data_IF_625673316073
#
_entry.id   IF_625673316073
#
_cell.length_a   1.000
_cell.length_b   1.000
_cell.length_c   1.000
_cell.angle_alpha   90.00
_cell.angle_beta   90.00
_cell.angle_gamma   90.00
#
_symmetry.space_group_name_H-M   'P 1'
#
loop_
_entity.id
_entity.type
_entity.pdbx_description
1 polymer ?
#
# COMPACT_ATOMS: atom_id res chain seq x y z
N UNK A 1 -10.21 47.32 -57.91
CA UNK A 1 -10.20 47.62 -58.84
C UNK A 1 -8.56 48.08 -59.37
N UNK A 2 -8.30 47.60 -60.42
CA UNK A 2 -6.97 47.08 -60.89
C UNK A 2 -5.57 46.70 -59.43
N UNK A 3 -4.84 45.74 -60.12
CA UNK A 3 -4.60 44.99 -60.98
C UNK A 3 -3.11 46.02 -61.79
N UNK A 4 -1.55 45.45 -61.64
CA UNK A 4 -1.16 46.15 -62.45
C UNK A 4 -0.12 44.83 -61.87
N UNK A 5 0.06 43.39 -62.98
CA UNK A 5 0.78 43.32 -64.23
C UNK A 5 1.88 43.66 -64.33
N UNK A 6 3.01 42.06 -64.72
CA UNK A 6 4.59 41.85 -64.51
C UNK A 6 4.99 40.62 -64.87
N UNK A 7 4.15 40.36 -66.19
CA UNK A 7 5.02 39.21 -66.95
C UNK A 7 4.87 39.57 -68.61
N UNK A 8 4.84 39.09 -69.96
CA UNK A 8 5.99 37.67 -69.60
C UNK A 8 7.55 37.70 -69.53
N UNK A 9 8.68 37.08 -70.26
CA UNK A 9 8.33 35.61 -71.34
C UNK A 9 9.42 35.17 -70.59
N UNK A 10 10.12 34.11 -71.46
CA UNK A 10 9.88 33.11 -72.75
C UNK A 10 10.47 31.69 -72.17
N UNK A 11 9.74 30.59 -72.24
CA UNK A 11 9.55 29.95 -73.75
C UNK A 11 10.65 29.67 -74.54
N UNK A 12 11.44 28.85 -75.05
CA UNK A 12 11.13 27.16 -74.59
C UNK A 12 12.60 26.13 -74.05
N UNK A 13 12.76 25.35 -73.29
CA UNK A 13 13.09 24.20 -74.21
C UNK A 13 12.50 22.57 -73.47
N UNK A 14 11.65 22.11 -74.14
CA UNK A 14 11.03 20.74 -73.55
C UNK A 14 11.67 19.75 -73.59
N UNK A 15 11.69 18.64 -72.38
CA UNK A 15 11.81 17.30 -72.70
C UNK A 15 10.26 16.97 -72.14
N UNK A 16 9.53 16.51 -73.17
CA UNK A 16 8.36 15.58 -72.77
C UNK A 16 7.93 15.17 -72.16
N UNK A 17 6.72 14.47 -71.78
CA UNK A 17 5.50 13.93 -71.49
C UNK A 17 6.12 12.71 -70.18
N UNK A 18 4.97 12.25 -68.88
CA UNK A 18 3.76 12.23 -69.24
C UNK A 18 3.23 12.77 -68.04
N UNK A 19 2.19 13.53 -67.72
CA UNK A 19 0.97 13.04 -67.55
C UNK A 19 0.20 12.36 -66.04
N UNK A 20 -1.20 12.87 -65.76
CA UNK A 20 -1.90 12.42 -64.41
C UNK A 20 -1.29 11.86 -63.28
N UNK A 21 -1.81 11.81 -62.47
CA UNK A 21 -3.20 12.42 -61.62
C UNK A 21 -3.11 13.05 -60.41
N UNK A 22 -4.13 13.12 -59.64
CA UNK A 22 -4.31 13.72 -58.15
C UNK A 22 -5.76 13.03 -57.97
N UNK A 23 -5.48 11.85 -56.78
CA UNK A 23 -6.47 11.47 -56.21
C UNK A 23 -6.22 10.64 -55.02
N UNK A 24 -6.96 10.68 -53.64
CA UNK A 24 -7.20 10.38 -52.53
C UNK A 24 -6.75 9.13 -52.33
N UNK A 25 -6.67 9.13 -50.89
CA UNK A 25 -6.34 7.56 -50.34
C UNK A 25 -5.14 6.54 -49.93
N UNK A 26 -4.41 7.01 -48.81
CA UNK A 26 -3.80 5.82 -48.17
C UNK A 26 -4.48 5.30 -46.91
N UNK A 27 -5.15 4.47 -46.93
CA UNK A 27 -5.85 3.76 -45.75
C UNK A 27 -4.78 2.13 -45.60
N UNK A 28 -4.82 2.41 -44.16
CA UNK A 28 -4.71 1.37 -43.32
C UNK A 28 -2.90 1.11 -43.11
N UNK A 29 -2.19 1.57 -41.72
CA UNK A 29 -1.55 0.43 -41.44
C UNK A 29 -0.59 -0.19 -41.27
N UNK A 30 0.67 0.23 -40.53
CA UNK A 30 1.49 -0.41 -39.80
C UNK A 30 2.23 0.81 -38.40
N UNK A 31 2.51 -0.01 -37.56
CA UNK A 31 3.25 0.42 -36.14
C UNK A 31 3.31 2.14 -35.79
N UNK A 32 2.44 2.14 -34.87
CA UNK A 32 3.11 3.01 -34.23
C UNK A 32 3.81 3.07 -32.66
N UNK A 33 5.30 2.97 -33.49
CA UNK A 33 6.26 2.79 -32.74
C UNK A 33 7.40 3.63 -32.78
N UNK A 34 7.57 4.95 -32.85
CA UNK A 34 8.98 5.40 -33.43
C UNK A 34 9.10 7.47 -32.82
N UNK A 35 8.19 7.64 -32.24
CA UNK A 35 8.39 9.25 -30.99
C UNK A 35 8.26 9.33 -29.67
N UNK A 36 9.23 8.47 -29.37
CA UNK A 36 9.53 8.45 -28.25
C UNK A 36 11.27 8.87 -27.83
N UNK A 37 11.87 9.62 -27.38
CA UNK A 37 13.13 9.20 -27.40
C UNK A 37 13.88 8.02 -26.25
N UNK A 38 14.54 7.41 -27.13
CA UNK A 38 14.78 6.22 -26.73
C UNK A 38 15.90 6.37 -25.17
N UNK A 39 16.08 6.88 -24.58
CA UNK A 39 16.91 7.37 -24.10
C UNK A 39 16.30 7.62 -22.52
N UNK A 40 15.19 8.68 -22.51
CA UNK A 40 14.19 8.46 -21.28
C UNK A 40 14.01 7.26 -20.58
N UNK A 41 13.56 6.59 -21.16
CA UNK A 41 12.81 4.95 -21.38
C UNK A 41 14.13 4.31 -19.67
N UNK A 42 15.35 4.56 -20.27
CA UNK A 42 16.43 3.20 -19.46
C UNK A 42 16.04 4.00 -17.93
N UNK A 43 16.40 5.53 -18.27
CA UNK A 43 16.75 6.05 -16.18
C UNK A 43 15.29 5.91 -15.86
N UNK A 44 14.31 6.10 -16.67
CA UNK A 44 13.04 6.58 -15.64
C UNK A 44 12.85 4.75 -15.31
N UNK A 45 12.82 3.45 -16.18
CA UNK A 45 13.23 2.27 -15.53
C UNK A 45 13.20 2.13 -14.02
N UNK A 46 14.80 2.45 -14.71
CA UNK A 46 15.50 2.14 -13.07
C UNK A 46 14.95 3.12 -11.79
N UNK A 47 15.09 4.19 -12.20
CA UNK A 47 14.38 5.04 -10.97
C UNK A 47 12.88 4.46 -10.22
N UNK A 48 11.88 4.01 -11.29
CA UNK A 48 10.47 3.16 -10.54
C UNK A 48 10.96 2.14 -10.38
N UNK A 49 11.56 0.91 -10.31
CA UNK A 49 12.07 -0.47 -10.12
C UNK A 49 13.07 0.26 -8.56
N UNK A 50 14.15 1.07 -8.55
CA UNK A 50 14.70 1.32 -7.19
C UNK A 50 13.49 2.01 -6.36
N UNK A 51 12.60 2.51 -6.74
CA UNK A 51 11.63 3.32 -5.71
C UNK A 51 10.34 1.91 -5.41
N UNK A 52 10.18 1.06 -6.27
CA UNK A 52 9.29 0.20 -6.07
C UNK A 52 9.51 -0.87 -4.92
N UNK A 53 11.33 -1.19 -4.96
CA UNK A 53 11.97 -1.90 -4.06
C UNK A 53 11.93 -1.30 -2.79
N UNK A 54 12.49 0.10 -2.90
CA UNK A 54 12.51 1.27 -1.78
C UNK A 54 11.03 0.76 -0.66
N UNK A 55 9.88 0.82 -1.54
CA UNK A 55 8.59 0.70 -0.97
C UNK A 55 8.18 -0.75 -0.42
N UNK A 56 8.81 -1.69 -1.10
CA UNK A 56 8.56 -2.84 -0.77
C UNK A 56 9.46 -3.39 0.68
N UNK A 57 10.63 -3.07 0.55
CA UNK A 57 11.34 -2.98 1.55
C UNK A 57 11.20 -2.36 3.10
N UNK A 58 10.58 -0.82 2.61
CA UNK A 58 9.89 -0.10 3.71
C UNK A 58 8.62 -1.10 4.43
N UNK A 59 7.65 -1.58 3.62
CA UNK A 59 6.48 -2.46 4.02
C UNK A 59 6.82 -3.58 4.97
N UNK A 60 8.45 -4.50 4.25
CA UNK A 60 9.05 -5.18 5.06
C UNK A 60 8.96 -5.04 6.33
N UNK A 61 9.58 -3.68 6.25
CA UNK A 61 10.29 -3.34 8.07
C UNK A 61 9.30 -2.92 8.72
N UNK A 62 8.28 -2.34 8.10
CA UNK A 62 7.56 -1.94 9.12
C UNK A 62 5.95 -3.00 9.24
N UNK A 63 6.07 -4.09 8.56
CA UNK A 63 5.15 -4.84 8.98
C UNK A 63 5.82 -5.77 9.73
N UNK A 64 6.93 -5.89 10.47
CA UNK A 64 7.78 -6.46 11.65
C UNK A 64 7.07 -6.06 12.98
N UNK A 65 6.73 -4.61 12.64
CA UNK A 65 6.38 -3.48 13.77
C UNK A 65 4.86 -4.02 14.64
N UNK A 66 4.30 -4.60 13.15
CA UNK A 66 2.98 -5.30 13.63
C UNK A 66 3.02 -6.50 13.94
N UNK A 67 3.29 -6.82 15.23
CA UNK A 67 3.25 -8.08 15.68
C UNK A 67 2.07 -8.86 15.28
N UNK A 68 2.68 -9.77 14.72
CA UNK A 68 1.65 -10.46 13.43
C UNK A 68 0.32 -11.70 14.03
N UNK A 69 0.07 -11.71 15.04
CA UNK A 69 -0.60 -12.55 16.49
C UNK A 69 -1.10 -12.09 17.37
N UNK A 70 -1.59 -10.63 17.11
CA UNK A 70 -2.37 -10.04 18.36
C UNK A 70 -3.75 -10.05 17.67
N UNK A 71 -4.52 -10.64 17.71
CA UNK A 71 -6.15 -10.58 17.64
C UNK A 71 -6.86 -10.25 18.59
N UNK A 72 -7.35 -8.58 18.23
CA UNK A 72 -8.10 -7.56 19.67
C UNK A 72 -9.41 -7.68 18.81
N UNK A 73 -10.16 -7.75 19.81
CA UNK A 73 -11.77 -7.86 19.87
C UNK A 73 -12.35 -7.06 20.19
N UNK A 74 -12.96 -5.55 19.41
CA UNK A 74 -13.46 -4.36 20.45
C UNK A 74 -14.46 -4.78 21.20
N UNK A 75 -15.36 -3.64 21.67
CA UNK A 75 -16.28 -3.94 22.72
C UNK A 75 -16.08 -4.80 23.40
N UNK A 76 -15.05 -5.82 24.05
CA UNK A 76 -15.57 -7.13 24.86
C UNK A 76 -14.12 -7.27 25.80
N UNK A 77 -14.61 -7.74 27.05
CA UNK A 77 -13.65 -8.09 27.96
C UNK A 77 -13.40 -9.30 28.67
N UNK A 78 -12.45 -9.84 29.16
CA UNK A 78 -12.20 -10.68 29.98
C UNK A 78 -12.30 -10.86 31.31
N UNK A 79 -13.76 -10.89 31.87
CA UNK A 79 -13.79 -10.09 33.51
C UNK A 79 -12.93 -11.68 34.53
N UNK A 80 -12.73 -10.30 35.69
CA UNK A 80 -12.68 -11.91 36.92
C UNK A 80 -11.07 -12.25 36.91
N UNK A 81 -10.81 -12.83 35.64
CA UNK A 81 -9.01 -13.43 35.34
C UNK A 81 -7.66 -12.16 35.13
N UNK A 82 -8.32 -11.05 35.70
CA UNK A 82 -7.01 -9.75 36.06
C UNK A 82 -6.50 -9.94 36.75
N UNK A 83 -4.68 -10.32 37.08
CA UNK A 83 -3.76 -10.61 37.88
C UNK A 83 -3.03 -9.25 37.81
N UNK A 84 -3.37 -8.06 37.21
CA UNK A 84 -2.43 -7.24 37.21
C UNK A 84 -2.73 -5.75 36.08
N UNK A 85 -2.71 -5.16 36.83
CA UNK A 85 -3.51 -3.42 36.26
C UNK A 85 -2.53 -2.44 36.37
N UNK A 86 -2.44 -1.89 34.91
CA UNK A 86 -0.99 -0.74 34.71
C UNK A 86 -1.69 0.66 34.01
N UNK A 87 -1.63 1.71 34.17
CA UNK A 87 -1.77 3.04 33.57
C UNK A 87 -0.36 2.82 32.07
N UNK A 88 -0.95 3.67 31.20
CA UNK A 88 -0.48 3.22 30.31
C UNK A 88 -1.10 4.36 28.95
N UNK A 89 0.29 4.90 28.45
CA UNK A 89 -0.69 6.03 27.60
C UNK A 89 -1.25 5.48 26.22
N UNK A 90 -2.70 5.67 26.18
CA UNK A 90 -3.68 5.22 25.18
C UNK A 90 -2.87 5.58 23.28
N UNK A 91 -3.06 3.97 22.71
CA UNK A 91 -2.56 3.94 21.32
C UNK A 91 -1.05 3.46 21.60
N UNK A 92 -0.01 3.34 22.83
CA UNK A 92 1.20 2.90 22.75
C UNK A 92 1.45 1.15 23.23
N UNK A 93 2.40 0.98 23.09
CA UNK A 93 2.56 -0.50 22.61
C UNK A 93 3.10 -0.95 24.22
N UNK A 94 2.96 -0.46 24.98
CA UNK A 94 2.96 -0.68 26.46
C UNK A 94 2.69 -1.95 27.07
N UNK A 95 1.45 -1.92 26.65
CA UNK A 95 0.58 -3.12 27.56
C UNK A 95 0.84 -4.28 26.74
N UNK A 96 1.05 -4.60 25.65
CA UNK A 96 1.81 -5.56 25.11
C UNK A 96 3.03 -5.85 25.19
N UNK A 97 3.97 -4.64 25.58
CA UNK A 97 5.23 -5.48 26.00
C UNK A 97 5.12 -5.82 27.58
N UNK A 98 4.53 -5.41 28.32
CA UNK A 98 3.96 -5.60 29.78
C UNK A 98 3.58 -7.37 29.94
N UNK A 99 2.98 -7.62 28.81
CA UNK A 99 2.37 -8.80 28.71
C UNK A 99 2.72 -10.04 28.72
N UNK A 100 3.96 -9.63 27.26
CA UNK A 100 4.77 -10.17 27.11
C UNK A 100 6.13 -10.51 28.01
N UNK A 101 6.23 -9.54 28.92
CA UNK A 101 7.36 -10.00 30.30
C UNK A 101 6.92 -11.06 30.73
N UNK A 102 5.47 -10.89 31.23
CA UNK A 102 5.16 -12.15 32.39
C UNK A 102 4.52 -13.51 31.87
N UNK A 103 5.47 -14.33 32.44
CA UNK A 103 5.09 -15.26 31.77
C UNK A 103 3.27 -15.87 31.84
N UNK A 104 2.60 -15.82 33.17
CA UNK A 104 1.21 -15.19 33.34
C UNK A 104 0.19 -14.71 32.57
N UNK A 105 0.51 -14.36 31.90
CA UNK A 105 0.10 -13.16 30.67
C UNK A 105 -0.52 -14.12 29.55
N UNK A 106 -1.69 -14.12 29.30
CA UNK A 106 -2.24 -15.04 28.59
C UNK A 106 -3.26 -14.05 27.76
N UNK A 107 -4.05 -13.03 28.03
CA UNK A 107 -4.72 -12.22 27.64
C UNK A 107 -4.65 -10.70 28.22
N UNK A 108 -5.37 -9.53 27.71
CA UNK A 108 -5.26 -8.27 27.99
C UNK A 108 -6.39 -7.71 27.93
N UNK A 109 -6.88 -6.94 28.69
CA UNK A 109 -7.94 -6.39 28.42
C UNK A 109 -7.40 -4.58 28.44
N UNK A 110 -7.75 -3.86 27.39
CA UNK A 110 -7.36 -2.22 27.57
C UNK A 110 -8.43 -1.55 27.47
N UNK A 111 -8.42 -0.57 28.55
CA UNK A 111 -9.47 0.82 28.49
C UNK A 111 -9.09 1.72 27.34
N UNK A 112 -10.16 2.47 26.84
CA UNK A 112 -9.43 3.46 25.86
C UNK A 112 -9.15 4.81 26.90
N UNK A 113 -9.17 4.89 28.30
CA UNK A 113 -8.52 5.72 28.99
C UNK A 113 -7.25 5.40 29.63
N UNK A 114 -6.84 4.72 28.66
CA UNK A 114 -5.04 4.11 28.85
C UNK A 114 -5.38 3.56 30.04
N UNK A 115 -5.85 2.48 30.76
CA UNK A 115 -5.87 0.90 31.63
C UNK A 115 -5.61 0.18 30.89
N UNK A 116 -4.39 -0.76 31.50
CA UNK A 116 -4.25 -2.12 30.98
C UNK A 116 -4.20 -3.23 31.94
N UNK A 117 -5.36 -3.92 31.48
CA UNK A 117 -5.35 -5.46 32.63
C UNK A 117 -5.19 -6.65 32.29
N UNK A 118 -3.78 -6.82 32.83
CA UNK A 118 -2.84 -8.76 32.25
C UNK A 118 -3.91 -9.68 32.87
N UNK A 119 -4.58 -10.45 32.07
CA UNK A 119 -5.18 -11.55 32.41
C UNK A 119 -4.45 -13.08 32.19
N UNK A 120 -5.05 -13.38 33.49
CA UNK A 120 -3.94 -15.48 33.07
C UNK A 120 -5.12 -16.06 32.83
N UNK A 121 -5.90 -15.81 31.88
CA UNK A 121 -6.53 -16.94 30.82
C UNK A 121 -6.90 -15.80 29.55
N UNK A 122 -7.33 -17.09 29.15
CA UNK A 122 -8.20 -16.78 27.51
C UNK A 122 -9.51 -16.65 27.38
N UNK A 123 -10.40 -16.16 26.58
CA UNK A 123 -11.78 -16.25 26.37
C UNK A 123 -12.01 -17.62 25.76
N UNK A 124 -11.50 -18.23 25.69
CA UNK A 124 -11.19 -19.86 24.72
C UNK A 124 -11.20 -21.04 25.87
N UNK A 125 -10.57 -20.63 27.57
CA UNK A 125 -10.40 -21.20 28.27
C UNK A 125 -11.60 -20.47 29.21
N UNK A 126 -12.48 -19.75 29.02
CA UNK A 126 -13.39 -18.93 29.98
C UNK A 126 -14.31 -17.92 29.38
N UNK A 127 -15.50 -18.98 28.81
CA UNK A 127 -16.31 -18.11 27.66
C UNK A 127 -17.11 -17.40 28.32
N UNK A 128 -17.60 -18.20 29.00
CA UNK A 128 -18.53 -17.29 29.97
C UNK A 128 -18.11 -16.20 30.91
N UNK A 129 -17.05 -15.83 30.95
CA UNK A 129 -16.68 -14.36 31.52
C UNK A 129 -16.15 -13.45 30.41
N UNK A 130 -16.44 -13.90 28.85
CA UNK A 130 -15.89 -13.52 28.13
C UNK A 130 -17.26 -12.17 27.49
N UNK A 131 -17.34 -11.13 28.35
CA UNK A 131 -18.68 -10.64 28.21
C UNK A 131 -18.34 -8.73 27.40
N UNK A 132 -19.55 -8.48 26.79
CA UNK A 132 -19.44 -6.93 26.22
C UNK A 132 -19.14 -5.59 27.11
N UNK A 133 -17.87 -5.15 26.69
CA UNK A 133 -18.21 -3.36 27.78
C UNK A 133 -17.59 -2.73 26.69
N UNK A 134 -18.46 -1.97 26.34
CA UNK A 134 -17.95 -0.48 25.33
C UNK A 134 -16.66 -0.10 25.31
N UNK A 135 -16.30 0.28 26.58
CA UNK A 135 -15.19 1.23 27.19
C UNK A 135 -13.86 0.45 26.97
N UNK A 136 -13.58 -0.74 26.34
CA UNK A 136 -12.66 -1.96 26.27
C UNK A 136 -12.70 -2.68 25.22
N UNK A 137 -10.89 -3.10 24.83
CA UNK A 137 -11.21 -3.95 23.70
C UNK A 137 -9.85 -4.85 24.46
N UNK A 138 -10.17 -6.45 24.34
CA UNK A 138 -9.56 -7.56 24.46
C UNK A 138 -8.74 -7.59 23.50
N UNK A 139 -7.34 -8.06 23.94
CA UNK A 139 -6.40 -9.02 22.80
C UNK A 139 -5.87 -9.90 23.63
N UNK A 140 -5.70 -11.09 22.85
CA UNK A 140 -5.23 -12.52 23.31
C UNK A 140 -4.10 -12.65 22.99
N UNK A 141 -2.71 -13.07 23.59
CA UNK A 141 -1.48 -13.06 23.55
C UNK A 141 -1.04 -14.14 22.90
N UNK A 142 -0.05 -13.97 21.79
CA UNK A 142 0.89 -15.19 21.42
C UNK A 142 2.15 -16.07 21.50
N UNK A 143 2.29 -15.44 23.39
CA UNK A 143 3.31 -15.96 23.91
C UNK A 143 3.15 -17.37 23.93
N UNK A 144 2.39 -17.89 23.51
CA UNK A 144 2.17 -19.20 23.50
C UNK A 144 2.16 -19.71 21.95
N UNK A 145 3.04 -19.93 21.73
CA UNK A 145 3.24 -19.94 20.22
C UNK A 145 4.34 -20.31 19.06
N UNK A 146 5.33 -19.89 19.39
CA UNK A 146 6.39 -20.63 19.19
C UNK A 146 7.46 -21.58 20.25
N UNK A 147 7.02 -22.81 19.90
CA UNK A 147 7.78 -23.91 19.93
C UNK A 147 8.64 -24.15 18.80
N UNK A 148 9.95 -23.58 19.43
CA UNK A 148 11.19 -24.02 18.40
C UNK A 148 11.21 -25.70 18.31
N UNK A 149 10.54 -26.24 17.31
CA UNK A 149 11.39 -27.65 17.00
C UNK A 149 12.86 -28.55 16.55
#
# INVERSE_FOLDING_TARGET
FWRTTGKPSSIYKNIFTVKLFRQRICLMKTDQQSCLPRMAWRQFKGHITVLVMASVALRLLTSQQCGTDLRSIYQMMLQGHTFKTLKTQPGTTECIQACRADIRCQSFNVVFKGICELNNRTKEARPDDFVKDLERYYVKSSTRGKKTK
#
